data_IF_880302159902
#
_entry.id   IF_880302159902
#
_cell.length_a   1.000
_cell.length_b   1.000
_cell.length_c   1.000
_cell.angle_alpha   90.00
_cell.angle_beta   90.00
_cell.angle_gamma   90.00
#
_symmetry.space_group_name_H-M   'P 1'
#
loop_
_entity.id
_entity.type
_entity.pdbx_description
1 polymer ?
#
# COMPACT_ATOMS: atom_id res chain seq x y z
N UNK A 1 14.27 -7.02 -6.79
CA UNK A 1 13.88 -7.08 -5.51
C UNK A 1 12.92 -8.94 -5.73
N UNK A 2 12.49 -9.54 -4.34
CA UNK A 2 11.83 -11.01 -4.87
C UNK A 2 10.42 -10.75 -5.33
N UNK A 3 9.75 -11.17 -5.87
CA UNK A 3 8.64 -10.84 -6.54
C UNK A 3 7.78 -11.94 -5.81
N UNK A 4 8.60 -12.54 -4.77
CA UNK A 4 8.00 -13.39 -3.42
C UNK A 4 7.64 -12.75 -2.43
N UNK A 5 6.65 -13.15 -1.54
CA UNK A 5 6.03 -13.03 -0.69
C UNK A 5 7.04 -13.36 0.21
N UNK A 6 7.19 -12.48 1.37
CA UNK A 6 8.52 -12.79 2.52
C UNK A 6 7.61 -12.07 3.71
N UNK A 7 6.86 -13.41 4.64
CA UNK A 7 5.77 -13.17 5.95
C UNK A 7 6.97 -12.29 6.84
N UNK A 8 8.11 -12.67 6.64
CA UNK A 8 8.70 -11.70 7.77
C UNK A 8 8.94 -10.57 7.58
N UNK A 9 8.70 -9.92 6.15
CA UNK A 9 8.43 -8.44 6.07
C UNK A 9 7.15 -7.74 5.85
N UNK A 10 5.85 -8.62 5.91
CA UNK A 10 4.98 -8.10 5.60
C UNK A 10 3.95 -8.11 6.80
N UNK A 11 3.15 -7.26 7.34
CA UNK A 11 2.05 -7.44 8.28
C UNK A 11 0.95 -7.79 7.68
N UNK A 12 0.06 -8.83 8.13
CA UNK A 12 -1.59 -8.86 8.38
C UNK A 12 -2.16 -7.23 7.80
N UNK A 13 -3.57 -6.88 6.98
CA UNK A 13 -4.03 -6.06 7.02
C UNK A 13 -5.03 -6.10 8.32
N UNK A 14 -4.94 -4.86 8.83
CA UNK A 14 -6.30 -5.24 9.90
C UNK A 14 -7.73 -5.41 9.36
N UNK A 15 -8.37 -6.12 10.15
CA UNK A 15 -9.77 -5.78 9.79
C UNK A 15 -10.47 -6.69 8.72
N UNK A 16 -9.34 -7.31 7.92
CA UNK A 16 -9.54 -8.25 6.81
C UNK A 16 -9.42 -10.24 7.24
N UNK A 17 -9.44 -10.19 8.62
CA UNK A 17 -9.32 -11.76 8.78
C UNK A 17 -7.82 -12.57 8.31
N UNK A 18 -6.93 -11.96 8.25
CA UNK A 18 -5.52 -12.35 8.31
C UNK A 18 -5.66 -12.67 6.34
N UNK A 19 -6.58 -12.32 5.42
CA UNK A 19 -7.03 -12.75 4.64
C UNK A 19 -5.78 -11.45 3.94
N UNK A 20 -5.28 -10.98 4.08
CA UNK A 20 -4.40 -10.00 2.65
C UNK A 20 -3.28 -9.38 4.06
N UNK A 21 -2.24 -9.41 3.61
CA UNK A 21 -0.99 -8.66 4.30
C UNK A 21 -0.19 -7.14 3.21
N UNK A 22 0.24 -6.45 3.81
CA UNK A 22 1.07 -4.92 3.11
C UNK A 22 2.31 -5.31 3.67
N UNK A 23 3.39 -5.03 2.96
CA UNK A 23 4.64 -4.86 2.94
C UNK A 23 5.24 -3.52 3.25
N UNK A 24 6.90 -3.37 3.58
CA UNK A 24 6.93 -1.63 4.04
C UNK A 24 6.94 -0.73 2.40
N UNK A 25 7.15 -1.82 1.56
CA UNK A 25 7.45 -1.12 -0.03
C UNK A 25 5.58 -0.47 -0.35
N UNK A 26 4.91 -1.03 0.42
CA UNK A 26 3.50 -0.93 -0.64
C UNK A 26 3.04 -2.29 -1.26
N UNK A 27 3.87 -3.18 -1.38
CA UNK A 27 3.14 -3.73 -2.23
C UNK A 27 2.08 -4.61 -1.18
N UNK A 28 1.08 -4.71 -2.05
CA UNK A 28 -0.15 -5.90 -1.33
C UNK A 28 -0.02 -7.55 -1.66
N UNK A 29 -0.57 -7.64 -0.95
CA UNK A 29 -0.52 -9.70 -0.60
C UNK A 29 -1.81 -10.07 -0.11
N UNK A 30 -2.65 -10.85 -1.12
CA UNK A 30 -3.84 -12.06 -1.00
C UNK A 30 -3.16 -12.81 -0.66
N UNK A 31 -3.94 -13.49 0.35
CA UNK A 31 -3.84 -14.79 1.39
C UNK A 31 -4.57 -15.95 1.10
N UNK A 32 -5.70 -15.93 0.44
CA UNK A 32 -7.45 -16.48 0.58
C UNK A 32 -7.09 -17.64 -0.19
N UNK A 33 -5.99 -18.39 -1.07
CA UNK A 33 -5.47 -19.37 -1.92
C UNK A 33 -4.31 -20.21 -1.02
N UNK A 34 -4.08 -20.95 -1.36
CA UNK A 34 -2.71 -21.88 -1.02
C UNK A 34 -1.80 -21.04 -1.44
N UNK A 35 -1.32 -19.99 -2.37
CA UNK A 35 -0.76 -19.42 -2.97
C UNK A 35 -0.83 -17.94 -2.82
N UNK A 36 0.37 -17.12 -2.15
CA UNK A 36 0.15 -15.73 -2.08
C UNK A 36 0.34 -14.80 -3.00
N UNK A 37 -0.92 -14.22 -3.76
CA UNK A 37 -1.14 -13.34 -4.76
C UNK A 37 -1.10 -12.06 -4.34
N UNK A 38 0.37 -11.37 -5.81
CA UNK A 38 0.33 -9.89 -5.65
C UNK A 38 -1.03 -9.44 -5.82
N UNK A 39 -1.78 -8.20 -5.08
CA UNK A 39 -2.80 -7.70 -5.62
C UNK A 39 -2.07 -6.17 -6.29
N UNK A 40 -2.98 -6.22 -7.49
CA UNK A 40 -3.00 -4.89 -8.68
C UNK A 40 -3.37 -3.75 -7.76
N UNK A 41 -2.67 -2.58 -8.06
CA UNK A 41 -2.70 -1.02 -7.27
C UNK A 41 -3.37 -0.16 -8.12
N UNK A 42 -4.21 0.40 -8.61
CA UNK A 42 -4.57 1.34 -9.40
C UNK A 42 -4.30 3.02 -8.48
N UNK A 43 -4.41 4.07 -9.40
CA UNK A 43 -4.65 5.16 -9.06
C UNK A 43 -5.73 5.75 -8.39
N UNK A 44 -5.74 6.58 -7.42
CA UNK A 44 -6.20 7.51 -6.58
C UNK A 44 -6.27 9.07 -6.21
N UNK A 45 -7.05 9.57 -5.95
CA UNK A 45 -6.85 11.11 -5.91
C UNK A 45 -5.42 11.48 -4.86
N UNK A 46 -5.12 10.95 -3.75
CA UNK A 46 -4.42 11.01 -2.97
C UNK A 46 -2.72 9.85 -2.57
N UNK A 47 -3.18 8.76 -3.80
CA UNK A 47 -1.99 8.17 -3.92
C UNK A 47 -2.63 6.37 -4.37
N UNK A 48 -1.55 5.54 -4.64
CA UNK A 48 -2.46 4.42 -4.96
C UNK A 48 -2.98 3.74 -4.16
N UNK A 49 -4.06 3.05 -4.92
CA UNK A 49 -4.87 2.41 -3.85
C UNK A 49 -5.09 1.04 -4.93
N UNK A 50 -5.82 0.11 -2.93
CA UNK A 50 -5.62 -1.21 -3.71
C UNK A 50 -7.19 -1.82 -3.52
N UNK A 51 -7.58 -2.81 -4.10
CA UNK A 51 -8.93 -3.56 -3.95
C UNK A 51 -9.00 -4.77 -3.25
N UNK A 52 -10.00 -4.65 -2.26
CA UNK A 52 -9.82 -5.28 -0.97
C UNK A 52 -11.22 -6.27 -0.64
N UNK A 53 -11.55 -7.25 -0.50
CA UNK A 53 -12.68 -8.11 -0.79
C UNK A 53 -12.49 -8.59 1.38
N UNK A 54 -13.87 -8.23 1.63
CA UNK A 54 -14.19 -8.49 2.99
C UNK A 54 -15.74 -9.26 3.07
N UNK A 55 -15.54 -10.17 4.06
CA UNK A 55 -16.79 -11.51 3.89
C UNK A 55 -18.08 -11.29 2.56
N UNK A 56 -17.42 -11.38 1.32
CA UNK A 56 -18.10 -11.38 0.29
C UNK A 56 -18.70 -10.11 -0.08
N UNK A 57 -18.55 -9.11 0.39
CA UNK A 57 -19.20 -7.97 0.05
C UNK A 57 -18.73 -6.33 0.42
N UNK A 58 -18.43 -5.86 -0.25
CA UNK A 58 -18.02 -4.46 -0.49
C UNK A 58 -16.51 -4.41 -0.56
N UNK A 59 -16.09 -3.98 -1.66
CA UNK A 59 -14.72 -3.52 -2.20
C UNK A 59 -14.29 -2.23 -1.42
N UNK A 60 -13.38 -2.49 -0.32
CA UNK A 60 -12.84 -1.70 0.28
C UNK A 60 -11.43 -1.40 -0.51
N UNK A 61 -11.33 0.03 -0.63
CA UNK A 61 -9.97 0.57 -1.54
C UNK A 61 -9.46 1.46 -0.81
N UNK A 62 -8.33 0.97 -0.18
CA UNK A 62 -7.57 2.12 0.73
C UNK A 62 -6.58 2.27 0.26
N UNK A 63 -5.94 3.73 0.60
CA UNK A 63 -4.49 3.95 -0.20
C UNK A 63 -3.46 3.13 0.15
N UNK A 64 -2.64 2.76 -0.23
CA UNK A 64 -1.87 2.28 0.00
C UNK A 64 -0.63 2.41 1.39
N UNK A 65 -0.61 3.84 1.07
CA UNK A 65 0.23 4.93 2.39
C UNK A 65 -0.63 4.70 3.72
N UNK A 66 -1.60 4.55 3.75
CA UNK A 66 -2.02 4.39 5.13
C UNK A 66 -2.37 3.26 5.45
N UNK A 67 -2.15 1.89 4.50
CA UNK A 67 -1.85 0.09 5.07
C UNK A 67 -0.68 0.31 5.53
N UNK A 68 0.24 0.91 4.37
CA UNK A 68 1.64 0.88 5.44
C UNK A 68 1.77 1.39 6.79
N UNK A 69 1.19 2.53 7.21
CA UNK A 69 1.72 3.19 8.18
C UNK A 69 0.75 2.82 9.13
N UNK A 70 -0.63 2.06 8.82
CA UNK A 70 -1.23 1.32 10.12
C UNK A 70 -0.49 0.00 10.73
N UNK A 71 0.50 -0.70 9.56
CA UNK A 71 1.05 -2.16 10.19
C UNK A 71 2.15 -1.57 10.31
N UNK A 72 3.01 -0.28 10.27
CA UNK A 72 4.45 -0.45 10.73
C UNK A 72 4.42 0.89 11.44
N UNK A 73 3.80 1.60 11.72
CA UNK A 73 3.53 2.97 12.32
C UNK A 73 4.19 4.24 11.59
N UNK A 74 4.21 5.23 12.25
CA UNK A 74 4.60 6.52 11.88
C UNK A 74 6.43 6.41 11.82
N UNK A 75 6.85 5.63 12.18
CA UNK A 75 8.57 4.91 12.33
C UNK A 75 9.21 4.27 11.29
N UNK A 76 7.85 3.50 10.22
CA UNK A 76 8.36 2.85 9.15
C UNK A 76 7.11 2.99 8.24
N UNK A 77 7.51 3.29 6.62
CA UNK A 77 8.38 3.50 6.30
C UNK A 77 9.28 4.96 5.58
N UNK A 78 10.64 5.06 5.51
CA UNK A 78 11.23 5.82 4.81
C UNK A 78 10.38 6.65 3.62
N UNK A 79 10.10 7.54 3.21
CA UNK A 79 9.25 8.13 2.11
C UNK A 79 10.37 8.01 1.00
N UNK A 80 10.95 7.16 1.07
CA UNK A 80 11.36 6.54 -0.17
C UNK A 80 11.04 5.04 -0.42
N UNK A 81 10.34 4.30 0.03
CA UNK A 81 10.33 3.13 -0.38
C UNK A 81 8.38 3.17 -1.09
N UNK A 82 7.94 3.65 -0.54
CA UNK A 82 6.63 4.62 -1.05
C UNK A 82 6.34 5.11 -2.47
N UNK A 83 7.48 6.18 -2.73
CA UNK A 83 7.68 7.10 -3.55
C UNK A 83 8.21 6.60 -4.94
N UNK A 84 9.00 5.51 -4.06
CA UNK A 84 9.89 4.60 -5.34
C UNK A 84 8.54 3.69 -6.21
N UNK A 85 7.91 2.62 -4.89
CA UNK A 85 7.26 2.14 -5.50
C UNK A 85 5.95 2.91 -6.52
N UNK A 86 5.91 3.91 -6.68
CA UNK A 86 4.78 5.16 -7.41
C UNK A 86 5.40 4.96 -8.58
N UNK A 87 7.15 5.92 -8.22
CA UNK A 87 7.66 5.59 -9.83
C UNK A 87 7.93 4.38 -10.87
N UNK A 88 8.21 3.36 -9.77
CA UNK A 88 8.41 1.83 -10.62
C UNK A 88 6.49 1.62 -11.35
N UNK A 89 5.82 1.75 -10.60
CA UNK A 89 4.37 1.45 -11.24
C UNK A 89 3.83 2.09 -12.12
N UNK A 90 3.95 3.47 -11.60
CA UNK A 90 3.23 5.00 -12.91
C UNK A 90 3.89 5.93 -13.48
N UNK A 91 5.67 5.26 -13.13
CA UNK A 91 6.67 5.80 -14.56
C UNK A 91 6.90 7.13 -13.77
N UNK A 92 8.02 7.57 -14.38
CA UNK A 92 9.09 8.88 -13.62
C UNK A 92 8.79 10.37 -14.30
N UNK A 93 7.45 10.86 -14.74
CA UNK A 93 7.28 11.59 -15.15
C UNK A 93 6.64 12.70 -14.21
N UNK A 94 6.82 14.20 -14.42
CA UNK A 94 6.79 15.21 -13.29
C UNK A 94 5.33 15.06 -12.32
N UNK A 95 3.97 14.97 -13.52
CA UNK A 95 2.89 14.80 -12.73
C UNK A 95 3.07 13.57 -11.47
N UNK A 96 4.13 12.37 -11.75
CA UNK A 96 3.61 11.25 -10.79
C UNK A 96 5.15 11.94 -9.61
N UNK A 97 5.95 13.05 -9.52
CA UNK A 97 6.33 13.30 -8.49
C UNK A 97 5.46 14.33 -7.87
N UNK A 98 4.91 15.25 -8.94
CA UNK A 98 4.06 15.85 -7.98
C UNK A 98 3.02 15.81 -7.19
N UNK A 99 2.31 14.00 -7.73
CA UNK A 99 1.47 13.11 -7.09
C UNK A 99 2.19 12.34 -5.89
N UNK A 100 3.46 12.10 -5.43
CA UNK A 100 4.21 11.61 -4.96
C UNK A 100 4.36 12.88 -3.46
N UNK A 101 4.28 14.08 -3.91
CA UNK A 101 4.44 15.31 -3.18
C UNK A 101 3.21 15.48 -2.36
N UNK A 102 1.92 15.43 -2.99
CA UNK A 102 0.82 16.10 -2.22
C UNK A 102 0.58 14.74 -1.78
N UNK A 103 0.86 13.18 -1.94
CA UNK A 103 0.26 12.28 -1.11
C UNK A 103 1.32 12.61 0.42
N UNK A 104 2.67 12.73 0.14
CA UNK A 104 3.36 13.45 1.47
C UNK A 104 2.83 14.07 2.20
N UNK A 105 2.26 15.40 1.29
CA UNK A 105 2.62 16.88 2.25
C UNK A 105 1.16 16.58 3.01
N UNK A 106 0.47 16.16 2.46
CA UNK A 106 -1.03 15.72 3.63
C UNK A 106 -1.18 15.32 4.71
N UNK A 107 0.05 14.36 4.74
CA UNK A 107 0.56 13.46 6.16
C UNK A 107 0.18 14.42 6.78
N UNK A 108 1.07 15.70 6.59
CA UNK A 108 1.50 16.67 8.05
C UNK A 108 0.71 17.42 8.44
N UNK A 109 -1.18 17.59 7.86
CA UNK A 109 -2.24 18.02 8.45
C UNK A 109 -3.21 17.57 8.89
N UNK A 110 -3.29 16.54 8.96
CA UNK A 110 -4.26 15.64 9.52
C UNK A 110 -4.06 15.03 10.81
N UNK A 111 -3.25 15.22 11.55
CA UNK A 111 -2.85 15.48 13.06
C UNK A 111 -3.28 16.33 14.31
N UNK A 112 -4.62 17.03 14.33
CA UNK A 112 -5.57 17.25 15.26
C UNK A 112 -6.31 16.59 15.48
#
# INVERSE_FOLDING_TARGET
>A
MSDQYDPQQCMPIEGFDGQYAVCPDGTVWSLHDDEPTKKQTFAGEHGPRVALYRFGRRVYQPYVHVLVRRAFGDERPEPRDLGWYIREHYGDADEVEEWIQDTFSQESTDAD
#
